data_IF_238238106914
#
_entry.id   IF_238238106914
#
_cell.length_a   1.000
_cell.length_b   1.000
_cell.length_c   1.000
_cell.angle_alpha   90.00
_cell.angle_beta   90.00
_cell.angle_gamma   90.00
#
_symmetry.space_group_name_H-M   'P 1'
#
loop_
_entity.id
_entity.type
_entity.pdbx_description
1 polymer ?
#
# COMPACT_ATOMS: atom_id res chain seq x y z
N UNK A 1 26.19 43.68 -71.48
CA UNK A 1 25.32 44.98 -70.84
C UNK A 1 25.37 45.00 -69.93
N UNK A 2 25.46 46.37 -69.18
CA UNK A 2 26.17 47.01 -68.19
C UNK A 2 26.20 46.57 -67.08
N UNK A 3 27.18 46.41 -66.03
CA UNK A 3 27.00 46.57 -64.38
C UNK A 3 26.50 47.52 -64.09
N UNK A 4 25.69 47.25 -62.74
CA UNK A 4 25.52 48.60 -61.85
C UNK A 4 25.20 47.75 -60.51
N UNK A 5 26.00 47.90 -59.37
CA UNK A 5 26.33 48.15 -57.64
C UNK A 5 25.32 49.28 -57.56
N UNK A 6 24.76 49.00 -56.62
CA UNK A 6 24.26 50.16 -55.32
C UNK A 6 23.88 49.78 -53.92
N UNK A 7 24.74 50.20 -53.42
CA UNK A 7 24.35 50.36 -51.22
C UNK A 7 23.09 51.21 -51.29
N UNK A 8 23.05 51.37 -49.89
CA UNK A 8 22.43 51.98 -48.93
C UNK A 8 21.51 51.57 -48.54
N UNK A 9 20.62 51.49 -47.44
CA UNK A 9 20.59 52.27 -46.40
C UNK A 9 20.46 51.44 -44.99
N UNK A 10 21.09 51.43 -44.47
CA UNK A 10 20.89 51.12 -42.74
C UNK A 10 19.62 51.99 -42.20
N UNK A 11 18.74 51.39 -41.53
CA UNK A 11 17.58 51.76 -40.48
C UNK A 11 17.69 51.01 -39.29
N UNK A 12 18.48 51.30 -38.07
CA UNK A 12 18.70 51.19 -36.52
C UNK A 12 17.24 51.45 -36.23
N UNK A 13 16.43 50.26 -35.62
CA UNK A 13 15.44 50.19 -34.99
C UNK A 13 15.60 49.70 -34.08
N UNK A 14 16.30 50.55 -32.71
CA UNK A 14 16.54 50.15 -31.17
C UNK A 14 14.66 49.14 -30.58
N UNK A 15 14.96 48.81 -30.46
CA UNK A 15 13.62 48.22 -29.46
C UNK A 15 13.96 47.34 -28.87
N UNK A 16 14.78 48.32 -27.45
CA UNK A 16 14.16 47.53 -25.65
C UNK A 16 13.31 47.24 -25.06
N UNK A 17 13.28 46.75 -24.62
CA UNK A 17 12.44 46.40 -23.59
C UNK A 17 10.82 45.51 -23.81
N UNK A 18 11.55 44.01 -23.25
CA UNK A 18 10.19 43.30 -21.88
C UNK A 18 11.22 41.91 -22.09
N UNK A 19 11.92 41.63 -21.26
CA UNK A 19 12.99 40.80 -20.20
C UNK A 19 11.88 40.91 -19.05
N UNK A 20 10.53 40.19 -18.95
CA UNK A 20 10.09 39.79 -18.14
C UNK A 20 10.97 38.94 -17.10
N UNK A 21 11.74 39.63 -16.38
CA UNK A 21 12.25 39.00 -14.90
C UNK A 21 11.24 38.30 -14.31
N UNK A 22 11.29 36.98 -14.61
CA UNK A 22 10.43 36.34 -13.52
C UNK A 22 11.24 36.30 -12.22
N UNK A 23 10.92 37.13 -10.93
CA UNK A 23 11.20 36.91 -9.77
C UNK A 23 11.33 35.34 -9.34
N UNK A 24 11.87 35.11 -9.07
CA UNK A 24 12.14 33.73 -8.47
C UNK A 24 11.30 34.11 -6.85
N UNK A 25 10.46 33.25 -6.82
CA UNK A 25 9.25 33.48 -5.49
C UNK A 25 10.18 33.50 -4.51
N UNK A 26 10.41 34.27 -4.41
CA UNK A 26 11.57 34.72 -2.53
C UNK A 26 10.63 33.09 -1.16
N UNK A 27 10.75 31.97 -1.51
CA UNK A 27 10.95 31.49 -0.49
C UNK A 27 10.82 32.51 1.11
N UNK A 28 10.55 32.15 2.40
CA UNK A 28 10.83 32.66 3.27
C UNK A 28 12.65 31.98 3.38
N UNK A 29 13.07 33.37 3.55
CA UNK A 29 14.77 32.64 4.14
C UNK A 29 14.71 32.21 5.38
N UNK A 30 14.74 30.50 5.08
CA UNK A 30 15.40 29.66 5.83
C UNK A 30 16.51 30.15 7.04
N UNK A 31 16.00 30.10 7.97
CA UNK A 31 17.56 30.68 9.09
C UNK A 31 18.00 29.29 8.98
N UNK A 32 19.18 29.34 8.57
CA UNK A 32 20.22 28.55 8.50
C UNK A 32 20.97 28.46 9.66
N UNK A 33 20.68 26.90 10.00
CA UNK A 33 21.49 26.31 11.05
C UNK A 33 22.77 25.44 11.21
N UNK A 34 23.15 25.99 9.74
CA UNK A 34 24.99 25.77 10.10
C UNK A 34 24.95 25.20 8.21
N UNK A 35 26.45 25.63 8.27
CA UNK A 35 26.90 25.59 6.98
C UNK A 35 28.25 24.62 6.77
N UNK A 36 27.74 23.99 5.34
CA UNK A 36 28.81 22.38 5.24
C UNK A 36 29.78 23.15 3.88
N UNK A 37 30.61 23.90 3.91
CA UNK A 37 31.18 23.94 2.66
C UNK A 37 30.33 24.95 1.57
N UNK A 38 29.68 24.70 0.81
CA UNK A 38 29.02 25.31 -0.15
C UNK A 38 27.09 25.26 -0.40
N UNK A 39 27.21 24.23 0.92
CA UNK A 39 25.34 23.59 1.34
C UNK A 39 25.45 24.20 2.42
N UNK A 40 23.86 24.59 2.72
CA UNK A 40 23.38 25.08 3.72
C UNK A 40 22.21 24.10 4.77
N UNK A 41 22.03 23.96 6.06
CA UNK A 41 21.07 23.19 7.25
C UNK A 41 20.14 24.22 7.20
N UNK A 42 18.72 23.78 6.51
CA UNK A 42 18.10 25.02 7.18
C UNK A 42 17.33 24.77 8.38
N UNK A 43 16.83 25.93 9.60
CA UNK A 43 16.16 25.41 10.62
C UNK A 43 15.13 24.55 10.62
N UNK A 44 14.04 24.78 9.14
CA UNK A 44 13.02 23.88 8.82
C UNK A 44 13.64 21.75 8.61
N UNK A 45 14.94 22.03 7.98
CA UNK A 45 15.46 20.86 7.44
C UNK A 45 15.54 19.88 9.41
N UNK A 46 16.30 21.00 9.94
CA UNK A 46 16.75 20.58 11.56
C UNK A 46 15.36 20.35 12.28
N UNK A 47 14.50 20.97 11.98
CA UNK A 47 13.11 21.00 13.31
C UNK A 47 12.32 19.68 12.51
N UNK A 48 12.35 19.11 11.06
CA UNK A 48 11.86 18.57 10.89
C UNK A 48 12.53 17.09 11.14
N UNK A 49 14.22 17.24 11.31
CA UNK A 49 14.86 15.92 11.58
C UNK A 49 14.31 15.48 13.27
N UNK A 50 14.24 16.84 13.77
CA UNK A 50 13.76 16.59 15.66
C UNK A 50 12.56 15.93 15.78
N UNK A 51 11.80 16.60 15.17
CA UNK A 51 10.15 15.65 15.11
C UNK A 51 10.02 14.72 14.69
N UNK A 52 11.02 13.93 14.14
CA UNK A 52 10.90 12.20 13.57
C UNK A 52 11.67 11.60 14.86
N UNK A 53 11.88 12.31 16.28
CA UNK A 53 12.37 11.31 17.34
C UNK A 53 11.39 11.39 18.02
N UNK A 54 9.80 12.01 17.84
CA UNK A 54 8.63 11.79 18.67
C UNK A 54 8.90 12.86 19.61
N UNK A 55 7.43 12.48 20.52
CA UNK A 55 7.21 13.97 21.15
C UNK A 55 8.09 13.57 22.67
N UNK A 56 8.74 14.90 23.10
CA UNK A 56 9.43 15.10 23.84
C UNK A 56 9.37 16.36 24.52
N UNK A 57 9.85 16.75 25.95
CA UNK A 57 9.73 17.92 26.83
C UNK A 57 10.64 18.90 26.15
N UNK A 58 10.82 19.87 26.71
CA UNK A 58 11.40 21.56 25.96
C UNK A 58 13.12 21.08 26.11
N UNK A 59 13.20 20.75 27.39
CA UNK A 59 14.45 19.94 28.02
C UNK A 59 15.68 19.30 27.06
N UNK A 60 14.77 18.17 26.60
CA UNK A 60 14.72 16.73 26.15
C UNK A 60 15.21 17.36 24.47
N UNK A 61 14.42 18.27 23.70
CA UNK A 61 14.19 18.97 22.56
C UNK A 61 15.26 19.70 22.21
N UNK A 62 15.60 20.74 23.63
CA UNK A 62 16.95 21.29 23.64
C UNK A 62 18.25 20.90 23.24
N UNK A 63 18.48 19.51 24.25
CA UNK A 63 19.44 18.72 24.06
C UNK A 63 19.79 17.78 22.60
N UNK A 64 18.93 17.40 22.45
CA UNK A 64 18.20 16.43 21.12
C UNK A 64 18.56 17.57 19.59
N UNK A 65 18.46 18.59 19.73
CA UNK A 65 18.35 19.45 18.60
C UNK A 65 20.23 19.68 18.41
N UNK A 66 20.57 19.98 19.37
CA UNK A 66 22.35 19.59 19.28
C UNK A 66 23.01 18.35 18.36
N UNK A 67 22.58 17.17 18.94
CA UNK A 67 22.97 16.27 18.55
C UNK A 67 22.25 15.71 16.67
N UNK A 68 21.06 16.20 16.49
CA UNK A 68 20.87 16.15 15.36
C UNK A 68 20.71 16.72 14.41
N UNK A 69 21.15 17.96 14.71
CA UNK A 69 22.11 18.95 13.43
C UNK A 69 23.67 18.53 13.61
N UNK A 70 24.39 18.33 14.19
CA UNK A 70 25.69 16.83 14.24
C UNK A 70 26.06 15.81 13.55
N UNK A 71 24.75 15.15 13.57
CA UNK A 71 24.21 13.83 12.96
C UNK A 71 24.06 14.03 11.00
N UNK A 72 23.36 15.67 11.15
CA UNK A 72 22.53 15.77 9.89
C UNK A 72 24.29 16.39 8.87
N UNK A 73 24.82 16.99 9.69
CA UNK A 73 26.24 17.59 9.21
C UNK A 73 26.91 16.35 8.53
N UNK A 74 27.22 15.37 9.36
CA UNK A 74 28.25 13.97 8.99
C UNK A 74 27.06 13.58 8.10
N UNK A 75 26.07 13.57 7.72
CA UNK A 75 25.23 12.81 7.01
C UNK A 75 25.27 13.33 5.28
N UNK A 76 25.34 15.06 5.43
CA UNK A 76 25.95 15.81 4.67
C UNK A 76 27.23 15.44 4.14
N UNK A 77 28.48 15.55 4.54
CA UNK A 77 29.72 15.18 4.87
C UNK A 77 29.92 13.70 3.94
N UNK A 78 29.02 13.05 4.45
CA UNK A 78 29.45 11.27 3.57
C UNK A 78 28.28 11.83 2.20
N UNK A 79 27.41 12.39 2.37
CA UNK A 79 26.38 12.51 0.94
C UNK A 79 27.50 13.40 0.03
N UNK A 80 28.13 14.70 0.25
CA UNK A 80 29.32 14.68 -0.60
C UNK A 80 30.21 14.32 -1.18
N UNK A 81 30.76 13.64 -0.45
CA UNK A 81 31.52 12.50 -0.73
C UNK A 81 31.42 11.25 -1.61
N UNK A 82 29.94 11.10 -1.55
CA UNK A 82 29.29 10.06 -2.20
C UNK A 82 29.17 10.74 -3.88
N UNK A 83 28.65 11.89 -3.84
CA UNK A 83 28.66 12.87 -5.28
C UNK A 83 29.71 13.12 -6.18
N UNK A 84 31.28 13.16 -4.91
CA UNK A 84 32.34 13.56 -5.43
C UNK A 84 33.07 12.05 -6.65
N UNK A 85 32.63 10.90 -5.36
CA UNK A 85 32.81 9.50 -6.08
C UNK A 85 31.87 9.25 -7.34
N UNK A 86 30.94 9.88 -7.56
CA UNK A 86 29.72 10.35 -8.54
C UNK A 86 29.41 8.94 -8.61
N UNK A 87 29.05 8.60 -6.78
CA UNK A 87 27.56 7.65 -6.96
C UNK A 87 26.64 7.50 -7.21
N UNK A 88 26.13 9.02 -6.71
CA UNK A 88 25.28 9.45 -7.37
C UNK A 88 24.57 8.61 -8.85
N UNK A 89 25.39 8.92 -10.15
CA UNK A 89 25.46 8.56 -11.55
C UNK A 89 25.44 7.38 -11.48
N UNK A 90 25.53 6.35 -10.42
CA UNK A 90 25.63 4.77 -11.14
C UNK A 90 24.28 4.04 -10.98
N UNK A 91 24.02 3.60 -11.95
CA UNK A 91 23.06 2.88 -12.39
C UNK A 91 21.88 2.67 -11.80
N UNK A 92 22.27 1.64 -10.46
CA UNK A 92 21.74 1.50 -9.06
C UNK A 92 21.40 2.70 -8.30
N UNK A 93 22.12 3.06 -8.30
CA UNK A 93 21.55 4.68 -6.91
C UNK A 93 20.56 5.60 -7.99
N UNK A 94 20.80 5.68 -9.24
CA UNK A 94 19.98 6.56 -10.25
C UNK A 94 18.65 6.24 -10.02
N UNK A 95 18.97 4.75 -10.06
CA UNK A 95 17.05 3.83 -10.06
C UNK A 95 17.32 4.07 -9.38
N UNK A 96 17.69 3.74 -8.18
CA UNK A 96 16.83 3.65 -6.60
C UNK A 96 15.84 5.50 -6.32
N UNK A 97 17.15 6.26 -6.35
CA UNK A 97 17.00 7.99 -6.31
C UNK A 97 15.64 7.91 -6.66
N UNK A 98 15.11 7.49 -8.38
CA UNK A 98 13.95 7.54 -9.10
C UNK A 98 12.87 7.01 -8.83
N UNK A 99 12.92 5.68 -7.62
CA UNK A 99 12.53 5.00 -6.97
C UNK A 99 11.49 5.38 -5.61
N UNK A 100 12.19 6.70 -5.00
CA UNK A 100 12.44 6.67 -3.79
C UNK A 100 11.67 8.65 -4.35
N UNK A 101 11.60 9.11 -5.47
CA UNK A 101 11.29 10.36 -6.16
C UNK A 101 9.62 9.88 -6.18
N UNK A 102 9.71 9.18 -6.83
CA UNK A 102 8.19 8.12 -6.81
C UNK A 102 7.59 7.72 -5.81
N UNK A 103 7.74 7.46 -4.75
CA UNK A 103 7.07 6.51 -3.89
C UNK A 103 6.78 7.96 -2.67
N UNK A 104 7.50 8.83 -2.72
CA UNK A 104 7.49 10.16 -2.26
C UNK A 104 6.61 11.38 -2.54
N UNK A 105 6.52 11.37 -3.73
CA UNK A 105 5.29 12.02 -4.42
C UNK A 105 3.97 11.21 -4.29
N UNK A 106 3.84 10.03 -4.41
CA UNK A 106 2.91 9.18 -4.37
C UNK A 106 2.20 9.04 -2.78
N UNK A 107 2.98 9.32 -1.92
CA UNK A 107 2.52 9.37 -0.43
C UNK A 107 2.18 10.93 -0.38
N UNK A 108 2.94 11.83 -0.89
CA UNK A 108 2.05 13.55 -0.81
C UNK A 108 0.76 13.47 -0.84
N UNK A 109 0.72 12.70 -2.36
CA UNK A 109 -0.97 13.44 -3.06
C UNK A 109 -1.30 12.47 -2.29
N UNK A 110 -1.25 11.22 -1.56
CA UNK A 110 -2.18 10.15 -1.18
C UNK A 110 -2.64 11.02 0.22
N UNK A 111 -2.08 11.80 0.59
CA UNK A 111 -1.89 12.29 1.74
C UNK A 111 -3.14 13.99 1.62
N UNK A 112 -2.72 14.47 0.22
CA UNK A 112 -3.54 15.71 0.27
C UNK A 112 -4.35 14.71 0.02
N UNK A 113 -5.42 13.79 -1.00
CA UNK A 113 -6.17 13.08 -1.06
C UNK A 113 -7.18 12.63 -0.14
N UNK A 114 -6.72 12.17 1.03
CA UNK A 114 -7.40 11.83 1.86
C UNK A 114 -7.63 13.28 3.20
N UNK A 115 -6.45 14.33 3.44
CA UNK A 115 -6.38 15.64 3.80
C UNK A 115 -8.38 15.66 4.60
N UNK A 116 -9.42 15.59 3.20
CA UNK A 116 -10.27 16.26 3.61
C UNK A 116 -11.61 15.00 4.03
N UNK A 117 -11.28 13.75 3.90
CA UNK A 117 -11.71 13.12 4.16
C UNK A 117 -12.68 12.71 5.63
N UNK A 118 -14.11 12.37 6.14
CA UNK A 118 -14.52 12.95 7.33
C UNK A 118 -14.27 11.32 7.93
N UNK A 119 -14.32 11.65 9.41
CA UNK A 119 -14.39 10.81 10.47
C UNK A 119 -15.07 9.92 9.78
N UNK A 120 -15.53 8.46 10.36
CA UNK A 120 -16.33 7.36 10.34
C UNK A 120 -17.66 8.11 11.53
N UNK A 121 -18.89 8.20 10.98
CA UNK A 121 -20.13 8.49 12.12
C UNK A 121 -20.28 7.82 13.47
N UNK A 122 -20.88 7.48 13.57
CA UNK A 122 -21.34 6.74 15.03
C UNK A 122 -22.39 5.95 14.23
N UNK A 123 -23.25 6.07 13.14
CA UNK A 123 -24.12 5.78 12.85
C UNK A 123 -23.45 4.84 12.06
N UNK A 124 -22.61 5.12 11.06
CA UNK A 124 -21.97 4.07 10.62
C UNK A 124 -20.98 3.37 11.13
N UNK A 125 -20.25 3.23 12.12
CA UNK A 125 -20.09 2.32 13.41
C UNK A 125 -20.75 1.17 14.14
N UNK A 126 -21.98 2.29 14.17
CA UNK A 126 -23.08 1.13 14.62
C UNK A 126 -23.80 0.34 13.41
N UNK A 127 -24.10 0.53 12.66
CA UNK A 127 -24.33 0.03 11.04
C UNK A 127 -23.31 -1.74 10.64
N UNK A 128 -21.80 -1.36 11.04
CA UNK A 128 -20.66 -2.05 10.44
C UNK A 128 -21.10 -3.21 11.35
N UNK A 129 -21.07 -2.56 12.80
CA UNK A 129 -20.67 -3.67 13.84
C UNK A 129 -22.31 -4.54 13.52
N UNK A 130 -23.58 -4.12 12.88
CA UNK A 130 -24.74 -4.82 13.23
C UNK A 130 -24.62 -5.93 11.85
N UNK A 131 -23.95 -5.35 10.80
CA UNK A 131 -24.12 -5.92 9.34
C UNK A 131 -22.79 -7.40 9.62
N UNK A 132 -21.89 -7.28 10.41
CA UNK A 132 -20.95 -8.13 10.74
C UNK A 132 -21.34 -8.44 12.18
N UNK A 133 -22.06 -9.44 13.05
CA UNK A 133 -22.17 -10.21 13.78
C UNK A 133 -21.01 -11.27 14.02
N UNK A 134 -20.93 -12.04 12.82
CA UNK A 134 -19.81 -12.74 13.03
C UNK A 134 -18.42 -12.08 13.09
N UNK A 135 -18.35 -10.63 12.75
CA UNK A 135 -17.05 -10.25 13.80
C UNK A 135 -16.75 -10.09 15.33
N UNK A 136 -17.85 -9.67 15.72
CA UNK A 136 -18.41 -8.82 16.74
C UNK A 136 -19.60 -9.74 17.91
N UNK A 137 -20.71 -9.55 17.89
CA UNK A 137 -21.47 -10.18 18.52
C UNK A 137 -21.39 -12.01 18.37
N UNK A 138 -21.57 -12.23 17.64
CA UNK A 138 -21.49 -14.00 17.23
C UNK A 138 -20.11 -13.99 17.14
N UNK A 139 -18.67 -13.34 17.64
CA UNK A 139 -17.76 -13.55 17.11
C UNK A 139 -17.29 -14.80 17.86
N UNK A 140 -16.19 -15.72 17.35
CA UNK A 140 -15.86 -16.84 17.81
C UNK A 140 -14.44 -17.19 17.73
N UNK A 141 -13.94 -17.97 18.58
CA UNK A 141 -12.20 -18.51 18.48
C UNK A 141 -12.71 -19.65 17.63
N UNK A 142 -12.03 -19.82 16.36
CA UNK A 142 -12.04 -21.43 15.74
C UNK A 142 -10.89 -22.25 15.79
N UNK A 143 -11.50 -23.33 16.48
CA UNK A 143 -10.17 -24.45 15.94
C UNK A 143 -10.37 -25.24 14.89
N UNK A 144 -9.41 -25.25 13.87
CA UNK A 144 -9.74 -25.10 12.21
C UNK A 144 -8.35 -26.43 12.30
N UNK A 145 -8.90 -27.26 11.53
CA UNK A 145 -7.65 -28.03 10.57
C UNK A 145 -7.73 -27.70 9.18
N UNK A 146 -6.85 -27.23 8.65
CA UNK A 146 -6.44 -26.42 7.17
C UNK A 146 -5.80 -27.59 5.97
N UNK A 147 -6.04 -27.71 5.52
CA UNK A 147 -5.40 -28.30 4.49
C UNK A 147 -5.48 -27.93 3.26
N UNK A 148 -4.00 -26.84 2.89
CA UNK A 148 -3.92 -26.38 1.63
C UNK A 148 -2.97 -26.98 0.59
N UNK A 149 -4.26 -27.04 -1.03
CA UNK A 149 -3.76 -27.06 -2.01
C UNK A 149 -3.75 -26.39 -3.29
N UNK A 150 -2.90 -27.35 -4.36
CA UNK A 150 -3.01 -26.43 -5.59
C UNK A 150 -3.39 -27.64 -6.32
N UNK A 151 -4.50 -27.36 -7.09
CA UNK A 151 -5.84 -28.21 -7.92
C UNK A 151 -5.90 -27.35 -9.17
N UNK A 152 -5.64 -28.36 -9.91
CA UNK A 152 -5.85 -27.85 -11.62
C UNK A 152 -7.60 -27.28 -11.73
N UNK A 153 -7.98 -26.51 -12.54
CA UNK A 153 -8.91 -25.59 -12.71
C UNK A 153 -9.95 -26.99 -13.25
N UNK A 154 -11.00 -26.69 -12.71
CA UNK A 154 -12.54 -27.72 -13.21
C UNK A 154 -12.47 -29.04 -12.06
N UNK A 155 -11.26 -29.15 -11.22
CA UNK A 155 -11.60 -30.44 -10.46
C UNK A 155 -12.08 -30.05 -8.75
N UNK A 156 -12.94 -29.32 -8.87
CA UNK A 156 -13.31 -29.08 -7.49
C UNK A 156 -14.22 -30.51 -7.16
N UNK A 157 -15.48 -30.09 -8.21
CA UNK A 157 -16.34 -31.15 -7.88
C UNK A 157 -16.09 -32.42 -7.75
N UNK A 158 -14.89 -33.20 -8.41
CA UNK A 158 -14.44 -34.16 -8.49
C UNK A 158 -13.80 -34.66 -6.79
N UNK A 159 -13.31 -33.51 -6.23
CA UNK A 159 -12.46 -33.53 -5.09
C UNK A 159 -13.68 -33.17 -3.79
N UNK A 160 -14.58 -32.46 -4.01
CA UNK A 160 -16.10 -32.58 -3.03
C UNK A 160 -16.66 -33.76 -3.19
N UNK A 161 -16.93 -34.52 -4.38
CA UNK A 161 -17.25 -35.39 -4.26
C UNK A 161 -16.42 -37.13 -3.73
N UNK A 162 -15.00 -37.21 -3.71
CA UNK A 162 -14.33 -37.94 -3.29
C UNK A 162 -14.29 -37.77 -1.29
N UNK A 163 -14.51 -36.30 -1.21
CA UNK A 163 -14.52 -35.39 0.40
C UNK A 163 -15.68 -36.44 1.21
N UNK A 164 -16.80 -36.21 0.75
CA UNK A 164 -18.07 -36.92 1.07
C UNK A 164 -17.86 -38.20 1.27
N UNK A 165 -17.40 -39.13 0.05
CA UNK A 165 -17.04 -40.51 0.59
C UNK A 165 -16.08 -40.68 1.46
N UNK A 166 -15.09 -39.97 2.31
CA UNK A 166 -14.21 -40.29 2.73
C UNK A 166 -14.41 -40.04 4.08
N UNK A 167 -13.92 -41.33 5.08
CA UNK A 167 -14.46 -41.61 6.28
C UNK A 167 -13.61 -40.50 6.96
N UNK A 168 -12.66 -39.63 7.01
CA UNK A 168 -12.27 -38.71 7.54
C UNK A 168 -10.93 -38.27 6.76
N UNK A 169 -10.50 -37.10 7.20
CA UNK A 169 -9.41 -36.81 6.22
C UNK A 169 -8.00 -37.18 6.09
N UNK A 170 -7.78 -38.40 7.33
CA UNK A 170 -6.50 -38.74 6.77
C UNK A 170 -6.63 -40.02 5.34
N UNK A 171 -8.05 -40.38 5.40
CA UNK A 171 -8.41 -40.93 4.15
C UNK A 171 -8.24 -40.52 3.03
N UNK A 172 -8.60 -39.19 2.76
CA UNK A 172 -9.09 -38.37 1.78
C UNK A 172 -7.16 -37.50 1.42
N UNK A 173 -6.55 -37.57 2.47
CA UNK A 173 -5.39 -36.92 2.34
C UNK A 173 -4.67 -37.71 1.29
N UNK A 174 -4.67 -39.63 2.14
CA UNK A 174 -4.18 -40.48 1.00
C UNK A 174 -4.64 -40.50 -0.64
N UNK A 175 -5.75 -40.19 -0.82
CA UNK A 175 -6.72 -40.13 -2.16
C UNK A 175 -5.91 -39.05 -2.67
N UNK A 176 -5.89 -37.83 -2.09
CA UNK A 176 -4.98 -36.96 -2.95
C UNK A 176 -3.08 -37.35 -3.02
N UNK A 177 -2.72 -38.01 -2.39
CA UNK A 177 -1.53 -38.21 -2.57
C UNK A 177 -1.05 -39.19 -3.73
N UNK A 178 -2.64 -40.31 -3.95
CA UNK A 178 -2.75 -41.10 -5.06
C UNK A 178 -3.05 -40.41 -6.45
N UNK A 179 -3.37 -38.98 -6.12
CA UNK A 179 -3.82 -38.61 -7.21
C UNK A 179 -2.12 -37.32 -7.73
N UNK A 180 -1.56 -37.36 -6.70
CA UNK A 180 -0.21 -36.48 -6.76
C UNK A 180 -0.45 -35.09 -6.28
N UNK A 181 -1.12 -35.05 -5.93
CA UNK A 181 -1.93 -33.79 -4.94
C UNK A 181 -1.24 -33.45 -4.02
N UNK A 182 0.30 -32.22 -3.91
CA UNK A 182 0.83 -32.07 -2.70
C UNK A 182 0.03 -30.97 -1.58
N UNK A 183 -0.19 -31.84 -0.43
CA UNK A 183 -0.74 -30.93 0.57
C UNK A 183 -0.25 -30.68 1.54
N UNK A 184 -0.67 -29.26 1.85
CA UNK A 184 0.12 -28.44 3.13
C UNK A 184 -0.73 -28.91 4.26
N UNK A 185 -1.11 -29.03 5.68
CA UNK A 185 -2.11 -29.24 6.45
C UNK A 185 -1.18 -28.56 7.79
N UNK A 186 -1.79 -27.56 8.43
CA UNK A 186 -1.96 -26.61 9.54
C UNK A 186 -3.14 -26.80 10.54
N UNK A 187 -3.10 -26.80 11.98
CA UNK A 187 -3.84 -26.88 13.33
C UNK A 187 -3.54 -25.43 13.50
N UNK A 188 -5.08 -24.42 13.50
CA UNK A 188 -4.61 -23.44 14.36
C UNK A 188 -6.12 -22.94 15.19
N UNK A 189 -5.72 -22.05 16.17
CA UNK A 189 -6.85 -21.55 16.54
C UNK A 189 -7.26 -20.17 16.15
N UNK A 190 -7.76 -19.63 15.79
CA UNK A 190 -8.16 -18.41 15.00
C UNK A 190 -9.33 -17.10 15.60
N UNK A 191 -9.40 -16.27 15.62
CA UNK A 191 -10.41 -15.40 16.00
C UNK A 191 -10.84 -15.06 14.49
N UNK A 192 -12.07 -14.61 14.62
CA UNK A 192 -13.51 -14.38 13.26
C UNK A 192 -12.13 -13.73 12.64
N UNK A 193 -11.81 -12.24 13.09
CA UNK A 193 -11.31 -11.29 12.42
C UNK A 193 -9.67 -11.47 11.46
N UNK A 194 -9.50 -13.09 12.08
CA UNK A 194 -8.40 -13.00 11.17
C UNK A 194 -8.19 -14.40 10.36
N UNK A 195 -9.39 -14.59 10.09
CA UNK A 195 -9.88 -16.07 8.89
C UNK A 195 -9.93 -14.96 8.17
N UNK A 196 -9.29 -15.57 6.76
CA UNK A 196 -9.75 -14.85 5.19
C UNK A 196 -11.65 -15.16 5.36
N UNK A 197 -12.22 -13.93 4.90
CA UNK A 197 -14.06 -14.09 4.81
C UNK A 197 -14.68 -14.63 4.49
N UNK A 198 -13.75 -15.53 2.91
CA UNK A 198 -14.51 -16.42 2.31
C UNK A 198 -14.72 -17.78 2.86
N UNK A 199 -13.48 -17.83 3.97
CA UNK A 199 -13.26 -19.32 4.82
C UNK A 199 -14.50 -19.19 6.29
N UNK A 200 -14.79 -17.28 6.72
CA UNK A 200 -15.24 -17.34 7.84
C UNK A 200 -16.97 -17.61 7.41
N UNK A 201 -17.57 -17.31 6.43
CA UNK A 201 -18.92 -17.37 5.68
C UNK A 201 -18.95 -18.71 5.87
N UNK A 202 -17.82 -20.12 5.51
CA UNK A 202 -18.59 -20.90 5.67
C UNK A 202 -18.64 -21.55 7.52
N UNK A 203 -17.69 -21.36 7.33
CA UNK A 203 -17.26 -21.72 9.44
C UNK A 203 -18.23 -21.50 10.58
N UNK A 204 -19.30 -20.13 10.05
CA UNK A 204 -20.15 -19.84 10.98
C UNK A 204 -21.12 -21.01 10.67
N UNK A 205 -21.33 -21.47 9.75
CA UNK A 205 -22.65 -22.09 9.59
C UNK A 205 -22.41 -23.57 9.75
N UNK A 206 -20.68 -23.86 10.03
CA UNK A 206 -20.32 -25.33 10.25
C UNK A 206 -20.33 -25.83 11.90
N UNK A 207 -20.69 -27.34 11.93
CA UNK A 207 -20.78 -28.08 13.43
C UNK A 207 -19.29 -28.23 13.53
N UNK A 208 -18.52 -28.79 14.61
CA UNK A 208 -17.11 -29.60 14.70
C UNK A 208 -17.25 -30.79 14.04
N UNK A 209 -16.34 -31.48 13.75
CA UNK A 209 -15.97 -32.36 12.59
C UNK A 209 -16.44 -31.68 11.55
N UNK A 210 -17.04 -31.18 10.68
CA UNK A 210 -17.71 -31.21 9.71
C UNK A 210 -16.36 -30.57 8.57
N UNK A 211 -15.69 -30.95 7.36
CA UNK A 211 -15.33 -30.31 6.50
C UNK A 211 -15.78 -30.03 5.31
N UNK A 212 -15.13 -28.73 4.72
CA UNK A 212 -16.27 -27.69 3.26
C UNK A 212 -14.45 -27.47 2.63
N UNK A 213 -14.69 -27.54 1.09
CA UNK A 213 -13.83 -27.46 0.41
C UNK A 213 -14.12 -25.89 0.03
N UNK A 214 -13.15 -24.98 0.25
CA UNK A 214 -13.33 -23.73 -0.32
C UNK A 214 -12.02 -22.82 -1.11
N UNK A 215 -12.54 -22.76 -2.52
CA UNK A 215 -11.67 -22.17 -4.03
C UNK A 215 -11.17 -20.96 -3.54
N UNK A 216 -9.71 -20.80 -3.07
CA UNK A 216 -9.37 -19.77 -2.55
C UNK A 216 -8.33 -18.57 -3.53
N UNK A 217 -8.62 -18.90 -5.04
CA UNK A 217 -8.19 -18.36 -5.97
C UNK A 217 -8.38 -19.20 -7.38
N UNK A 218 -7.55 -19.33 -8.42
CA UNK A 218 -7.79 -19.88 -9.78
C UNK A 218 -7.56 -21.41 -9.52
N UNK A 219 -6.37 -21.73 -8.66
CA UNK A 219 -5.80 -23.01 -8.84
C UNK A 219 -5.40 -23.15 -6.59
N UNK A 220 -5.62 -22.12 -6.09
CA UNK A 220 -5.98 -22.48 -4.88
C UNK A 220 -7.13 -22.76 -4.53
N UNK A 221 -6.53 -24.28 -3.07
CA UNK A 221 -7.99 -24.68 -2.79
C UNK A 221 -8.00 -24.56 -1.01
N UNK A 222 -8.15 -24.60 -0.39
CA UNK A 222 -8.66 -24.95 0.72
C UNK A 222 -9.64 -26.14 1.33
N UNK A 223 -9.13 -27.30 2.14
CA UNK A 223 -10.27 -27.92 2.88
C UNK A 223 -10.10 -28.14 4.01
N UNK A 224 -11.32 -27.49 4.56
CA UNK A 224 -11.40 -26.81 6.04
C UNK A 224 -12.23 -27.35 6.86
N UNK A 225 -11.44 -28.39 8.05
CA UNK A 225 -12.60 -28.99 9.15
C UNK A 225 -12.32 -27.89 10.16
N UNK A 226 -13.75 -27.82 10.38
CA UNK A 226 -13.51 -26.91 12.00
C UNK A 226 -13.68 -28.11 13.11
N UNK A 227 -12.79 -27.95 13.97
CA UNK A 227 -12.56 -28.91 15.47
C UNK A 227 -13.21 -28.44 16.36
N UNK A 228 -13.81 -27.37 16.57
CA UNK A 228 -14.31 -26.43 17.42
C UNK A 228 -14.69 -25.34 17.74
N UNK A 229 -15.58 -24.37 18.02
CA UNK A 229 -15.69 -22.87 18.36
C UNK A 229 -15.62 -22.66 19.48
N UNK A 230 -15.60 -21.82 20.48
CA UNK A 230 -15.88 -20.79 21.38
C UNK A 230 -16.69 -19.25 21.26
N UNK A 231 -17.65 -19.37 21.73
CA UNK A 231 -18.41 -18.06 21.59
C UNK A 231 -17.20 -16.58 22.56
N UNK A 232 -16.83 -15.85 21.65
CA UNK A 232 -16.60 -14.99 22.50
C UNK A 232 -16.73 -13.77 22.08
N UNK A 233 -17.95 -13.07 22.38
CA UNK A 233 -18.60 -11.66 21.49
C UNK A 233 -17.94 -10.65 22.45
N UNK A 234 -17.83 -9.81 21.26
CA UNK A 234 -16.99 -8.17 21.75
C UNK A 234 -18.32 -7.13 21.85
N UNK A 235 -18.32 -6.35 22.55
CA UNK A 235 -19.19 -5.24 22.48
C UNK A 235 -19.23 -3.89 21.80
N UNK A 236 -19.83 -3.10 21.16
CA UNK A 236 -19.72 -1.97 20.26
C UNK A 236 -18.41 -1.27 20.87
N UNK A 237 -19.14 -0.80 22.53
CA UNK A 237 -17.82 -0.17 22.99
C UNK A 237 -16.55 -0.49 22.52
N UNK A 238 -16.52 -1.39 22.66
CA UNK A 238 -15.36 -2.33 22.59
C UNK A 238 -14.61 -2.51 21.41
N UNK A 239 -15.33 -2.21 20.48
CA UNK A 239 -14.75 -2.80 19.00
C UNK A 239 -15.09 -1.02 17.99
N UNK A 240 -15.73 -0.21 18.92
CA UNK A 240 -15.49 1.16 18.01
C UNK A 240 -14.64 1.86 17.36
N UNK A 241 -13.34 1.65 18.26
CA UNK A 241 -11.91 2.29 17.12
C UNK A 241 -11.68 1.70 16.48
N UNK A 242 -11.68 0.10 16.56
CA UNK A 242 -11.08 -0.80 15.56
C UNK A 242 -12.55 -0.64 13.81
N UNK A 243 -13.64 -0.54 14.50
CA UNK A 243 -14.58 -0.54 13.36
C UNK A 243 -13.83 0.54 12.48
N UNK A 244 -13.97 1.92 13.37
CA UNK A 244 -13.59 3.16 12.81
C UNK A 244 -12.43 3.28 11.70
N UNK A 245 -11.42 2.42 12.46
CA UNK A 245 -10.28 2.63 11.23
C UNK A 245 -10.71 1.20 10.17
N UNK A 246 -11.26 0.71 10.11
CA UNK A 246 -11.70 -0.35 9.02
C UNK A 246 -12.60 0.34 8.15
N UNK A 247 -13.95 1.33 8.59
CA UNK A 247 -14.12 2.05 7.70
C UNK A 247 -13.22 2.87 6.94
N UNK A 248 -12.67 3.81 7.90
CA UNK A 248 -11.57 4.98 7.29
C UNK A 248 -11.16 3.59 6.28
N UNK A 249 -10.28 3.24 6.30
CA UNK A 249 -9.21 2.03 5.63
C UNK A 249 -9.99 2.04 4.37
N UNK A 250 -11.52 1.39 4.34
CA UNK A 250 -12.39 1.05 2.98
C UNK A 250 -12.48 2.54 2.31
N UNK A 251 -13.08 3.38 3.09
CA UNK A 251 -13.20 4.92 2.28
C UNK A 251 -12.12 5.31 1.48
N UNK A 252 -10.77 5.28 2.15
CA UNK A 252 -9.37 5.77 1.85
C UNK A 252 -9.01 4.72 0.08
N UNK A 253 -9.58 3.00 0.36
CA UNK A 253 -9.01 2.52 -0.93
C UNK A 253 -10.36 2.49 -1.67
N UNK A 254 -11.45 2.73 -1.48
CA UNK A 254 -12.56 3.18 -2.39
C UNK A 254 -12.13 4.24 -3.29
N UNK A 255 -11.52 5.65 -2.76
CA UNK A 255 -11.55 6.58 -3.07
C UNK A 255 -10.07 6.40 -3.86
N UNK A 256 -9.11 6.05 -3.92
CA UNK A 256 -7.83 5.54 -4.25
C UNK A 256 -8.29 5.00 -5.41
N UNK A 257 -8.83 4.19 -5.40
CA UNK A 257 -9.12 3.45 -6.83
C UNK A 257 -10.09 4.39 -7.97
N UNK A 258 -11.06 5.05 -7.33
CA UNK A 258 -11.49 5.85 -8.12
C UNK A 258 -10.81 7.03 -8.28
N UNK A 259 -10.01 7.43 -8.44
CA UNK A 259 -8.81 8.61 -8.40
C UNK A 259 -7.77 7.56 -9.27
N UNK A 260 -7.39 6.73 -9.20
CA UNK A 260 -5.90 6.22 -10.25
C UNK A 260 -6.86 5.33 -11.13
N UNK A 261 -8.74 5.14 -11.23
CA UNK A 261 -9.19 4.83 -12.58
C UNK A 261 -9.04 6.57 -13.55
N UNK A 262 -9.53 7.38 -12.63
CA UNK A 262 -9.58 8.73 -13.07
C UNK A 262 -8.06 9.16 -14.02
N UNK A 263 -7.07 9.27 -13.30
CA UNK A 263 -5.78 9.18 -13.59
C UNK A 263 -5.36 8.38 -14.81
N UNK A 264 -5.79 7.16 -15.12
CA UNK A 264 -5.61 6.50 -15.96
C UNK A 264 -6.56 6.65 -17.08
N UNK A 265 -8.03 7.38 -16.98
CA UNK A 265 -8.54 7.47 -18.21
C UNK A 265 -8.15 8.67 -18.96
N UNK A 266 -7.89 9.73 -17.82
CA UNK A 266 -7.14 10.84 -18.63
C UNK A 266 -5.86 10.81 -19.10
N UNK A 267 -5.17 9.83 -18.64
CA UNK A 267 -3.80 9.49 -18.84
C UNK A 267 -2.90 8.87 -20.14
N UNK A 268 -2.08 8.90 -21.55
CA UNK A 268 -2.16 8.17 -22.56
C UNK A 268 -1.07 7.31 -21.89
N UNK A 269 -1.99 5.81 -21.90
CA UNK A 269 -0.99 4.38 -21.28
C UNK A 269 -1.03 3.73 -22.58
N UNK A 270 0.29 3.18 -23.31
CA UNK A 270 0.15 2.71 -24.40
C UNK A 270 1.44 1.88 -23.89
N UNK A 271 0.74 0.46 -24.34
CA UNK A 271 1.70 -0.90 -24.17
C UNK A 271 2.51 -1.29 -25.20
N UNK A 272 4.26 -1.55 -24.87
CA UNK A 272 4.83 -2.14 -25.64
C UNK A 272 4.33 -3.63 -26.21
N UNK A 273 4.44 -3.95 -27.34
CA UNK A 273 4.41 -5.56 -27.68
C UNK A 273 5.09 -6.51 -26.69
N UNK A 274 4.27 -7.35 -26.33
CA UNK A 274 5.02 -8.41 -25.41
C UNK A 274 4.35 -7.51 -23.83
N UNK A 275 3.98 -6.69 -23.27
CA UNK A 275 3.78 -6.51 -22.48
C UNK A 275 2.53 -5.94 -21.91
N UNK A 276 1.11 -5.81 -22.62
CA UNK A 276 0.00 -5.74 -22.75
C UNK A 276 -0.38 -6.78 -21.88
N UNK A 277 -1.49 -6.06 -20.68
CA UNK A 277 -2.09 -7.15 -19.79
C UNK A 277 -2.76 -8.12 -20.30
N UNK A 278 -2.46 -9.64 -19.39
CA UNK A 278 -3.80 -10.51 -19.77
C UNK A 278 -4.77 -10.15 -19.96
N UNK A 279 -5.45 -10.04 -20.94
CA UNK A 279 -7.26 -9.82 -20.80
C UNK A 279 -8.26 -10.37 -19.76
N UNK A 280 -8.42 -9.32 -18.72
CA UNK A 280 -9.05 -10.04 -18.00
C UNK A 280 -10.63 -9.97 -18.61
N UNK A 281 -11.02 -11.20 -18.54
CA UNK A 281 -12.63 -11.22 -19.25
C UNK A 281 -13.30 -11.14 -17.73
N UNK A 282 -14.32 -10.25 -17.80
CA UNK A 282 -15.22 -9.96 -16.82
C UNK A 282 -16.13 -11.58 -16.52
N UNK A 283 -15.71 -11.61 -15.75
CA UNK A 283 -16.59 -13.09 -14.87
C UNK A 283 -17.82 -12.63 -15.25
N UNK A 284 -18.36 -13.15 -15.90
CA UNK A 284 -20.08 -13.00 -16.64
C UNK A 284 -21.20 -13.75 -14.88
N UNK A 285 -22.06 -12.65 -14.83
CA UNK A 285 -23.06 -12.73 -13.63
C UNK A 285 -22.94 -13.96 -13.11
#
# INVERSE_FOLDING_TARGET
MKSQRASLAAVLALCMGLSACEQPATSPRDVVAAKIGGDAISEFELGRAVARLGPMNAAESAQARGKVLEALIDQHLVSNAAKDAKLDKAPEVALAMQQAQRQVLVEAYMERLFKDLPPPSDAEVQDYFTRHPELFAQRKLYRIQELELQLPPGRVAEMEAHLKQSRNLSGFTDWLGTQGIAVRSGEAVRPAEKIPAIMLAQLVNMRAGQVVVVPMGENRVSVLQLLGSEAQPVALEQARDAIAGLILSGKRKTLLEAEVRKLRAGGKVEYASGFEPASTQPGKP
#
